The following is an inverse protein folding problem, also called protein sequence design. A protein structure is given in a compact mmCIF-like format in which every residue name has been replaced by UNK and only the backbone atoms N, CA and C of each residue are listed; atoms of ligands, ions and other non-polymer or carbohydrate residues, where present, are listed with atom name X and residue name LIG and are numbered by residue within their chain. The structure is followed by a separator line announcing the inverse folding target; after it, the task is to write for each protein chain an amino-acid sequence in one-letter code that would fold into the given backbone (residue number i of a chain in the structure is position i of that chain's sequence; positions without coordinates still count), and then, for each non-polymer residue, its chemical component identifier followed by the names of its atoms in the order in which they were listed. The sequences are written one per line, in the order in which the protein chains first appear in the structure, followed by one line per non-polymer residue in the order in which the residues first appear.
data_IF_543328086944
#
_entry.id   IF_543328086944
#
_cell.length_a   1.000
_cell.length_b   1.000
_cell.length_c   1.000
_cell.angle_alpha   90.00
_cell.angle_beta   90.00
_cell.angle_gamma   90.00
#
_symmetry.space_group_name_H-M   'P 1'
#
loop_
_entity.id
_entity.type
_entity.pdbx_description
1 polymer ?
#
# COMPACT_ATOMS: atom_id res chain seq x y z
N UNK A 1 -10.78 -6.90 4.36
CA UNK A 1 -9.58 -5.96 4.53
C UNK A 1 -9.40 -6.03 5.91
N UNK A 2 -10.20 -5.31 6.53
CA UNK A 2 -9.19 -4.42 8.33
C UNK A 2 -10.31 -5.34 9.18
N UNK A 3 -9.79 -6.14 9.80
CA UNK A 3 -9.66 -7.31 10.79
C UNK A 3 -10.27 -8.73 10.01
N UNK A 4 -10.38 -8.80 8.89
CA UNK A 4 -11.48 -10.09 8.16
C UNK A 4 -10.74 -10.67 7.86
N UNK A 5 -9.50 -10.53 7.62
CA UNK A 5 -8.71 -11.61 7.00
C UNK A 5 -8.29 -12.02 5.67
N UNK A 6 -9.51 -11.25 5.03
CA UNK A 6 -9.78 -11.21 3.74
C UNK A 6 -8.97 -9.83 3.14
N UNK A 7 -8.15 -9.54 2.10
CA UNK A 7 -7.55 -8.33 1.44
C UNK A 7 -7.87 -8.04 0.09
N UNK A 8 -7.95 -6.88 -0.26
CA UNK A 8 -8.41 -6.16 -1.46
C UNK A 8 -7.51 -7.41 -2.89
N UNK A 9 -7.40 -7.17 -3.98
CA UNK A 9 -6.38 -7.61 -5.22
C UNK A 9 -5.79 -6.32 -5.07
N UNK A 10 -4.23 -6.52 -5.96
CA UNK A 10 -3.62 -5.27 -5.98
C UNK A 10 -4.27 -4.67 -6.90
N UNK A 11 -5.55 -5.24 -7.83
CA UNK A 11 -5.82 -4.22 -9.21
C UNK A 11 -6.67 -3.64 -8.41
N UNK A 12 -7.44 -4.20 -7.32
CA UNK A 12 -8.76 -2.63 -6.58
C UNK A 12 -8.26 -2.19 -5.78
N UNK A 13 -7.01 -2.33 -5.16
CA UNK A 13 -6.20 -1.03 -3.89
C UNK A 13 -5.45 -0.60 -5.17
N UNK A 14 -4.98 -0.85 -6.30
CA UNK A 14 -4.38 0.33 -7.07
C UNK A 14 -5.61 1.23 -7.96
N UNK A 15 -7.12 0.63 -8.19
CA UNK A 15 -7.94 1.77 -8.53
C UNK A 15 -8.28 2.58 -7.60
N UNK A 16 -8.68 2.60 -6.56
CA UNK A 16 -8.65 3.01 -5.10
C UNK A 16 -7.44 4.04 -4.80
N UNK A 17 -6.26 4.11 -4.93
CA UNK A 17 -5.14 5.02 -4.72
C UNK A 17 -5.34 5.84 -6.01
N UNK A 18 -5.16 5.40 -7.40
CA UNK A 18 -5.02 5.98 -8.49
C UNK A 18 -6.65 7.26 -8.33
N UNK A 19 -7.82 6.63 -8.26
CA UNK A 19 -8.80 7.59 -8.09
C UNK A 19 -8.66 8.81 -6.65
N UNK A 20 -8.09 8.12 -5.84
CA UNK A 20 -7.59 9.35 -4.64
C UNK A 20 -6.66 10.48 -5.23
N UNK A 21 -5.63 9.85 -5.80
CA UNK A 21 -4.70 10.86 -6.37
C UNK A 21 -5.07 11.78 -7.27
N UNK A 22 -5.65 11.23 -8.41
CA UNK A 22 -6.75 11.99 -9.37
C UNK A 22 -7.78 12.96 -8.92
N UNK A 23 -8.28 12.12 -7.53
CA UNK A 23 -8.60 13.26 -6.61
C UNK A 23 -8.37 14.45 -6.02
N UNK A 24 -7.09 14.40 -5.51
CA UNK A 24 -6.00 15.77 -5.08
C UNK A 24 -5.61 16.41 -6.32
N UNK A 25 -5.45 15.41 -7.23
CA UNK A 25 -4.90 16.46 -8.76
C UNK A 25 -5.31 17.41 -8.71
N UNK A 26 -7.12 17.60 -8.89
CA UNK A 26 -8.06 18.09 -9.04
C UNK A 26 -7.93 19.85 -8.51
N UNK A 27 -7.32 19.55 -7.41
CA UNK A 27 -6.76 20.56 -6.81
C UNK A 27 -5.48 21.15 -6.80
N UNK A 28 -4.52 20.30 -6.54
CA UNK A 28 -2.97 20.71 -6.69
C UNK A 28 -2.12 19.28 -7.51
N UNK A 29 -2.04 19.60 -8.69
CA UNK A 29 -0.79 18.13 -8.88
C UNK A 29 0.17 18.21 -8.64
N UNK A 30 1.19 18.76 -8.07
CA UNK A 30 2.58 18.94 -7.41
C UNK A 30 2.28 18.10 -6.52
N UNK A 31 1.40 18.04 -5.53
CA UNK A 31 1.04 17.93 -3.93
C UNK A 31 0.42 16.53 -4.42
N UNK A 32 -0.94 16.49 -5.45
CA UNK A 32 -1.10 14.93 -5.57
C UNK A 32 0.44 13.73 -6.39
N UNK A 33 1.74 14.52 -7.06
CA UNK A 33 2.94 14.07 -7.16
C UNK A 33 3.49 13.11 -6.05
N UNK A 34 3.34 13.80 -4.92
CA UNK A 34 4.66 14.20 -3.84
C UNK A 34 3.71 12.93 -2.66
N UNK A 35 2.06 13.15 -2.64
CA UNK A 35 1.49 12.42 -1.56
C UNK A 35 1.56 11.01 -1.84
N UNK A 36 2.31 10.49 -0.10
CA UNK A 36 2.24 9.29 0.21
C UNK A 36 0.88 8.52 0.32
N UNK A 37 0.25 7.84 -0.43
CA UNK A 37 -0.94 7.06 -0.10
C UNK A 37 -0.70 5.53 0.40
N UNK A 38 -0.91 5.07 1.98
CA UNK A 38 -0.56 3.90 2.20
C UNK A 38 -2.04 3.27 1.92
N UNK A 39 -1.34 1.67 1.57
CA UNK A 39 -2.83 0.57 2.03
C UNK A 39 -2.58 0.27 3.32
N UNK A 40 -4.19 0.66 3.54
CA UNK A 40 -4.59 0.13 5.35
C UNK A 40 -5.45 -1.18 5.21
N UNK A 41 -5.27 -2.48 3.95
CA UNK A 41 -6.08 -3.32 3.36
C UNK A 41 -4.91 -4.52 4.52
N UNK A 42 -5.39 -6.02 4.42
CA UNK A 42 -4.59 -6.60 5.34
C UNK A 42 -3.58 -7.07 4.73
N UNK A 43 -2.67 -6.58 5.05
CA UNK A 43 -1.29 -6.15 4.32
C UNK A 43 -0.27 -7.44 5.18
N UNK A 44 0.04 -8.19 4.30
CA UNK A 44 1.18 -9.65 5.51
C UNK A 44 1.91 -9.92 4.47
N UNK A 45 2.54 -10.58 4.63
CA UNK A 45 4.28 -11.43 4.36
C UNK A 45 3.92 -12.01 2.49
N UNK A 46 2.60 -12.34 2.41
CA UNK A 46 2.62 -13.12 1.34
C UNK A 46 1.99 -12.45 0.31
N UNK A 47 1.26 -11.34 0.66
CA UNK A 47 0.92 -10.27 -0.37
C UNK A 47 1.71 -9.21 -0.43
N UNK A 48 2.22 -8.59 0.40
CA UNK A 48 3.24 -6.82 0.15
C UNK A 48 3.97 -6.81 -1.06
N UNK A 49 4.66 -8.16 -2.13
CA UNK A 49 5.67 -7.41 -2.96
C UNK A 49 4.49 -7.18 -3.88
N UNK A 50 3.59 -7.92 -4.13
CA UNK A 50 2.54 -7.74 -5.22
C UNK A 50 1.59 -6.56 -5.17
N UNK A 51 1.39 -5.65 -3.70
CA UNK A 51 0.49 -5.02 -3.55
C UNK A 51 1.78 -3.72 -3.71
N UNK A 52 2.97 -3.62 -3.82
CA UNK A 52 4.32 -2.23 -3.34
C UNK A 52 4.46 -2.40 -5.05
N UNK A 53 4.24 -3.39 -5.90
CA UNK A 53 4.55 -3.06 -7.63
C UNK A 53 3.38 -2.17 -8.40
N UNK A 54 2.48 -1.83 -7.42
CA UNK A 54 1.33 -1.09 -8.20
C UNK A 54 1.56 0.28 -8.23
N UNK A 55 1.63 1.29 -8.80
CA UNK A 55 2.18 2.66 -8.89
C UNK A 55 1.61 3.51 -8.05
N UNK A 56 0.39 3.55 -7.55
CA UNK A 56 0.19 4.44 -6.35
C UNK A 56 0.18 4.17 -5.02
N UNK A 57 0.67 2.86 -4.92
CA UNK A 57 0.62 2.53 -3.36
C UNK A 57 2.14 2.46 -2.78
N UNK A 58 2.67 3.56 -2.27
CA UNK A 58 3.56 4.04 -1.49
C UNK A 58 3.99 3.17 -0.20
N UNK A 59 3.12 2.27 0.22
CA UNK A 59 3.84 1.67 1.58
C UNK A 59 2.12 1.27 1.74
N UNK A 60 2.57 0.59 3.67
CA UNK A 60 1.50 0.52 4.03
C UNK A 60 0.97 0.53 5.86
N UNK A 61 -0.31 0.65 6.30
CA UNK A 61 -0.18 1.22 7.40
C UNK A 61 -0.59 -0.34 8.17
N UNK A 62 0.42 -1.20 8.49
CA UNK A 62 0.27 -2.43 9.42
C UNK A 62 -0.28 -2.86 10.45
N UNK A 63 -1.30 -3.78 10.31
CA UNK A 63 -1.96 -3.93 11.68
C UNK A 63 -1.45 -5.52 12.16
N UNK A 64 -1.98 -6.39 12.11
CA UNK A 64 -1.64 -7.37 13.23
C UNK A 64 -0.33 -7.99 12.92
N UNK A 65 -0.22 -7.87 11.46
CA UNK A 65 1.60 -8.14 11.11
C UNK A 65 2.61 -7.24 11.62
N UNK A 66 2.48 -6.50 12.11
CA UNK A 66 3.88 -5.36 12.94
C UNK A 66 3.43 -5.82 13.99
N UNK A 67 3.07 -6.44 14.86
CA UNK A 67 3.34 -7.30 15.86
C UNK A 67 4.44 -8.54 16.15
N UNK A 68 4.72 -8.91 15.03
CA UNK A 68 5.74 -9.82 14.18
C UNK A 68 7.19 -9.62 13.76
N UNK A 69 7.83 -9.45 14.53
CA UNK A 69 9.15 -8.69 13.92
C UNK A 69 9.59 -9.04 12.43
N UNK A 70 9.49 -10.80 12.25
CA UNK A 70 9.72 -11.23 11.45
C UNK A 70 8.99 -11.14 10.08
N UNK A 71 7.56 -11.03 9.93
CA UNK A 71 6.74 -10.43 9.63
C UNK A 71 6.90 -9.38 8.81
N UNK A 72 7.02 -8.06 9.88
CA UNK A 72 6.63 -6.98 9.62
C UNK A 72 7.96 -6.71 8.88
N UNK A 73 9.41 -7.45 9.05
CA UNK A 73 10.63 -6.95 8.62
C UNK A 73 10.21 -7.55 6.87
N UNK A 74 9.75 -8.43 6.32
CA UNK A 74 9.45 -8.99 5.10
C UNK A 74 8.46 -7.77 4.24
N UNK A 75 7.49 -7.03 5.06
CA UNK A 75 6.56 -6.41 4.49
C UNK A 75 7.50 -4.75 3.91
N UNK A 76 8.44 -4.62 5.34
CA UNK A 76 9.64 -3.61 5.07
C UNK A 76 10.33 -3.53 4.09
N UNK A 77 11.28 -5.01 3.69
CA UNK A 77 11.87 -5.14 2.75
C UNK A 77 11.06 -5.31 1.26
N UNK A 78 10.30 -5.80 1.16
CA UNK A 78 8.94 -5.57 0.00
C UNK A 78 8.81 -4.11 -0.54
N UNK A 79 8.79 -3.53 0.15
CA UNK A 79 8.54 -1.77 -0.05
C UNK A 79 9.91 -1.16 -0.65
N UNK A 80 10.53 -1.78 0.05
CA UNK A 80 12.13 -0.94 0.06
C UNK A 80 12.78 -1.63 -1.44
N UNK A 81 12.27 -2.89 -1.90
CA UNK A 81 12.52 -3.28 -3.65
C UNK A 81 11.89 -3.00 -4.31
N UNK A 82 10.70 -2.72 -4.07
CA UNK A 82 9.66 -2.56 -4.93
C UNK A 82 9.75 -1.23 -5.52
N UNK A 83 10.29 0.02 -4.80
CA UNK A 83 10.53 1.42 -4.61
C UNK A 83 11.42 1.64 -5.09
N UNK A 84 12.99 1.15 -4.79
CA UNK A 84 14.42 1.10 -5.35
C UNK A 84 14.53 2.09 -6.43
#
# INVERSE_FOLDING_TARGET
AIGTGKSATPAEAQAVHAFIRGHVAKHDANVAEQVIIQDVGSVNAANAAELFTQPDIYGALVGGASLKADAFAVIVKAAAQAKA
#
